data_IF_856640442823
#
_entry.id   IF_856640442823
#
_cell.length_a   1.000
_cell.length_b   1.000
_cell.length_c   1.000
_cell.angle_alpha   90.00
_cell.angle_beta   90.00
_cell.angle_gamma   90.00
#
_symmetry.space_group_name_H-M   'P 1'
#
loop_
_entity.id
_entity.type
_entity.pdbx_description
1 polymer ?
#
# COMPACT_ATOMS: atom_id res chain seq x y z
N UNK A 1 -9.60 3.53 14.32
CA UNK A 1 -10.80 2.56 13.83
C UNK A 1 -10.51 1.73 12.72
N UNK A 2 -9.25 2.57 12.34
CA UNK A 2 -8.86 1.93 10.66
C UNK A 2 -8.05 0.06 11.09
N UNK A 3 -8.10 -0.39 12.47
CA UNK A 3 -7.47 -1.52 12.60
C UNK A 3 -8.45 -2.24 12.72
N UNK A 4 -9.46 -1.95 12.76
CA UNK A 4 -11.09 -2.99 13.02
C UNK A 4 -11.60 -3.79 11.76
N UNK A 5 -11.23 -3.19 10.79
CA UNK A 5 -11.45 -3.80 9.77
C UNK A 5 -10.10 -4.70 8.89
N UNK A 6 -9.05 -4.30 9.13
CA UNK A 6 -7.78 -5.37 8.82
C UNK A 6 -7.67 -6.98 9.95
N UNK A 7 -8.54 -6.15 11.33
CA UNK A 7 -8.61 -7.86 12.04
C UNK A 7 -9.57 -8.54 11.78
N UNK A 8 -11.06 -7.44 11.81
CA UNK A 8 -12.09 -8.66 11.03
C UNK A 8 -11.98 -9.51 10.05
N UNK A 9 -11.12 -9.10 8.67
CA UNK A 9 -10.58 -9.45 7.60
C UNK A 9 -9.65 -10.99 8.26
N UNK A 10 -8.97 -10.51 8.77
CA UNK A 10 -7.69 -11.73 9.57
C UNK A 10 -8.49 -12.79 10.64
N UNK A 11 -9.59 -12.21 11.33
CA UNK A 11 -10.51 -13.24 12.16
C UNK A 11 -11.33 -13.84 11.16
N UNK A 12 -11.94 -13.26 10.04
CA UNK A 12 -12.60 -13.92 8.86
C UNK A 12 -12.08 -14.76 8.38
N UNK A 13 -11.00 -14.78 7.70
CA UNK A 13 -9.40 -15.34 7.10
C UNK A 13 -9.63 -16.79 8.23
N UNK A 14 -9.30 -16.48 9.08
CA UNK A 14 -8.86 -17.20 10.44
C UNK A 14 -9.99 -18.59 10.36
N UNK A 15 -11.17 -18.24 10.80
CA UNK A 15 -12.29 -18.93 11.21
C UNK A 15 -12.64 -19.81 9.93
N UNK A 16 -12.37 -19.22 8.70
CA UNK A 16 -12.76 -19.98 7.32
C UNK A 16 -11.67 -21.12 7.10
N UNK A 17 -10.69 -21.14 7.43
CA UNK A 17 -9.53 -22.04 7.54
C UNK A 17 -9.59 -22.87 8.58
N UNK A 18 -10.13 -22.70 10.22
CA UNK A 18 -10.44 -23.27 11.50
C UNK A 18 -11.78 -24.28 11.14
N UNK A 19 -12.09 -23.96 10.30
CA UNK A 19 -13.52 -24.61 9.92
C UNK A 19 -13.71 -25.60 8.76
N UNK A 20 -12.72 -25.08 7.55
CA UNK A 20 -11.78 -26.10 6.88
C UNK A 20 -11.45 -27.48 7.28
N UNK A 21 -10.31 -26.81 8.27
CA UNK A 21 -9.60 -27.76 9.41
C UNK A 21 -10.50 -28.95 10.28
N UNK A 22 -11.63 -28.49 10.58
CA UNK A 22 -12.42 -29.36 11.29
C UNK A 22 -12.97 -30.49 10.70
N UNK A 23 -13.89 -29.74 9.30
CA UNK A 23 -14.52 -30.28 8.57
C UNK A 23 -13.28 -31.63 7.49
N UNK A 24 -12.41 -31.36 7.58
CA UNK A 24 -11.14 -32.14 6.95
C UNK A 24 -11.11 -33.48 7.89
N UNK A 25 -11.22 -32.67 9.08
CA UNK A 25 -10.80 -34.01 10.08
C UNK A 25 -12.50 -34.89 10.33
N UNK A 26 -12.96 -34.43 9.49
CA UNK A 26 -14.06 -35.50 9.81
C UNK A 26 -14.65 -36.33 8.72
N UNK A 27 -14.80 -37.54 9.16
CA UNK A 27 -14.57 -38.23 7.87
C UNK A 27 -15.64 -38.41 6.84
N UNK A 28 -17.27 -37.97 6.95
CA UNK A 28 -18.07 -37.40 6.38
C UNK A 28 -17.67 -35.87 5.53
N UNK A 29 -17.52 -35.15 6.21
CA UNK A 29 -16.97 -33.59 5.53
C UNK A 29 -15.61 -33.51 5.36
N UNK A 30 -15.28 -34.49 5.40
CA UNK A 30 -13.38 -34.17 4.76
C UNK A 30 -13.27 -33.60 3.64
N UNK A 31 -13.95 -34.03 2.37
CA UNK A 31 -13.88 -33.71 1.27
C UNK A 31 -14.53 -31.92 0.92
N UNK A 32 -15.29 -31.57 1.54
CA UNK A 32 -16.02 -29.87 1.39
C UNK A 32 -14.72 -29.19 2.47
N UNK A 33 -14.43 -29.60 3.40
CA UNK A 33 -13.39 -29.18 4.40
C UNK A 33 -12.03 -28.86 3.56
N UNK A 34 -11.68 -29.99 2.36
CA UNK A 34 -10.67 -29.30 1.67
C UNK A 34 -10.73 -28.78 0.38
N UNK A 35 -11.93 -28.72 -0.35
CA UNK A 35 -12.90 -27.96 -0.65
C UNK A 35 -12.64 -26.36 -0.43
N UNK A 36 -13.33 -26.35 0.59
CA UNK A 36 -13.25 -24.89 0.83
C UNK A 36 -11.68 -24.08 1.29
N UNK A 37 -10.85 -25.39 1.79
CA UNK A 37 -9.41 -24.84 2.09
C UNK A 37 -9.05 -24.35 0.71
N UNK A 38 -9.10 -24.73 -0.20
CA UNK A 38 -8.50 -24.88 -1.30
C UNK A 38 -9.42 -23.91 -2.16
N UNK A 39 -10.37 -23.85 -2.12
CA UNK A 39 -11.11 -22.75 -2.78
C UNK A 39 -10.47 -21.22 -2.07
N UNK A 40 -10.78 -20.89 -0.79
CA UNK A 40 -9.85 -20.49 -0.16
C UNK A 40 -8.55 -19.76 -0.14
N UNK A 41 -7.60 -20.73 -0.56
CA UNK A 41 -6.45 -20.45 -1.16
C UNK A 41 -6.15 -20.19 -2.56
N UNK A 42 -7.31 -20.39 -2.94
CA UNK A 42 -6.85 -20.10 -4.51
C UNK A 42 -7.13 -18.75 -4.68
N UNK A 43 -8.49 -18.50 -4.08
CA UNK A 43 -9.31 -16.94 -4.20
C UNK A 43 -7.99 -16.11 -4.18
N UNK A 44 -7.79 -15.95 -2.76
CA UNK A 44 -6.97 -15.51 -1.92
C UNK A 44 -5.11 -15.14 -2.53
N UNK A 45 -4.91 -16.25 -2.76
CA UNK A 45 -3.30 -16.76 -2.87
C UNK A 45 -2.98 -16.69 -4.79
N UNK A 46 -3.66 -17.26 -5.28
CA UNK A 46 -3.87 -17.48 -6.84
C UNK A 46 -4.46 -16.59 -7.38
N UNK A 47 -5.91 -16.57 -7.89
CA UNK A 47 -6.33 -15.77 -8.82
C UNK A 47 -6.17 -14.39 -8.56
N UNK A 48 -6.16 -13.26 -7.60
CA UNK A 48 -5.53 -12.54 -7.86
C UNK A 48 -4.23 -11.81 -8.07
N UNK A 49 -3.38 -12.60 -7.83
CA UNK A 49 -1.98 -12.55 -8.12
C UNK A 49 -2.08 -13.13 -9.96
N UNK A 50 -2.54 -14.04 -10.13
CA UNK A 50 -2.68 -14.42 -11.66
C UNK A 50 -3.04 -13.93 -12.52
N UNK A 51 -4.40 -13.25 -12.22
CA UNK A 51 -5.07 -12.21 -12.80
C UNK A 51 -4.79 -11.16 -13.61
N UNK A 52 -3.20 -9.97 -12.36
CA UNK A 52 -2.56 -9.35 -12.48
C UNK A 52 -1.38 -9.51 -13.42
N UNK A 53 -0.91 -10.93 -13.04
CA UNK A 53 0.34 -11.15 -13.76
C UNK A 53 0.15 -11.31 -15.29
N UNK A 54 -1.24 -12.13 -15.39
CA UNK A 54 -1.82 -12.12 -16.75
C UNK A 54 -2.27 -10.97 -17.65
N UNK A 55 -2.70 -10.34 -16.42
CA UNK A 55 -3.02 -8.59 -17.81
C UNK A 55 -1.75 -7.76 -18.00
N UNK A 56 -1.09 -7.91 -17.04
CA UNK A 56 0.44 -7.52 -17.01
C UNK A 56 1.38 -7.72 -18.43
N UNK A 57 0.81 -9.32 -18.61
CA UNK A 57 1.34 -10.07 -20.07
C UNK A 57 0.58 -9.79 -20.91
N UNK A 58 -0.26 -9.03 -21.25
CA UNK A 58 -1.29 -8.03 -22.15
C UNK A 58 -0.63 -7.20 -22.53
N UNK A 59 -0.17 -6.44 -21.86
CA UNK A 59 0.47 -5.27 -21.86
C UNK A 59 1.59 -5.39 -22.09
N UNK A 60 2.31 -6.32 -22.26
CA UNK A 60 3.65 -6.34 -22.86
C UNK A 60 4.54 -6.27 -21.46
N UNK A 61 3.99 -6.62 -20.13
CA UNK A 61 4.92 -6.60 -18.73
C UNK A 61 5.76 -8.01 -18.67
N UNK A 62 7.19 -7.84 -18.90
CA UNK A 62 7.66 -8.79 -17.82
C UNK A 62 7.79 -9.10 -16.95
N UNK A 63 8.54 -9.96 -16.11
CA UNK A 63 8.62 -10.05 -14.75
C UNK A 63 9.50 -8.96 -14.33
N UNK A 64 10.89 -8.68 -15.46
CA UNK A 64 11.57 -8.03 -14.53
C UNK A 64 11.19 -6.23 -14.15
N UNK A 65 10.33 -6.02 -15.36
CA UNK A 65 9.51 -4.84 -15.46
C UNK A 65 8.43 -5.20 -14.32
N UNK A 66 7.75 -5.85 -14.52
CA UNK A 66 6.85 -5.45 -12.69
C UNK A 66 7.95 -5.40 -11.83
N UNK A 67 8.84 -5.80 -11.49
CA UNK A 67 9.63 -6.05 -10.69
C UNK A 67 9.95 -4.79 -10.41
N UNK A 68 11.03 -4.03 -11.15
CA UNK A 68 11.23 -3.02 -11.33
C UNK A 68 10.53 -1.95 -11.02
N UNK A 69 9.28 -1.95 -11.57
CA UNK A 69 7.90 -1.23 -11.12
C UNK A 69 7.69 -1.09 -9.97
N UNK A 70 7.44 -2.31 -9.02
CA UNK A 70 7.74 -2.18 -7.43
C UNK A 70 8.51 -1.34 -6.65
N UNK A 71 10.13 -1.14 -7.32
CA UNK A 71 10.98 0.14 -6.80
C UNK A 71 10.90 1.38 -6.63
N UNK A 72 9.92 1.30 -7.94
CA UNK A 72 9.56 2.88 -8.40
C UNK A 72 7.69 3.24 -7.54
N UNK A 73 7.55 2.47 -6.93
CA UNK A 73 6.00 2.92 -6.58
C UNK A 73 6.19 3.13 -4.94
N UNK A 74 5.58 4.25 -4.72
CA UNK A 74 5.43 4.59 -2.91
C UNK A 74 5.34 3.19 -1.82
N UNK A 75 6.21 3.11 -0.82
CA UNK A 75 5.93 2.16 -0.51
C UNK A 75 4.80 1.28 0.55
N UNK A 76 3.59 2.02 0.49
CA UNK A 76 2.59 1.70 0.86
C UNK A 76 2.01 0.57 -0.18
N UNK A 77 2.09 1.07 -1.34
CA UNK A 77 1.77 -0.07 -2.88
C UNK A 77 2.35 -0.27 -2.89
N UNK A 78 3.90 -1.06 -2.67
CA UNK A 78 5.01 -2.12 -3.42
C UNK A 78 4.42 -3.33 -3.00
N UNK A 79 4.05 -4.22 -2.10
CA UNK A 79 3.40 -5.03 -1.94
C UNK A 79 2.24 -4.95 -2.13
N UNK A 80 1.58 -4.44 -2.93
CA UNK A 80 -0.50 -4.36 -3.73
C UNK A 80 -0.09 -5.13 -4.39
N UNK A 81 -1.78 -5.24 -4.64
CA UNK A 81 -2.05 -6.18 -5.94
C UNK A 81 -2.01 -4.66 -6.99
N UNK A 82 -0.99 -4.72 -7.88
CA UNK A 82 -0.73 -3.58 -8.62
C UNK A 82 -0.74 -4.21 -10.52
N UNK A 83 -1.43 -3.62 -10.84
CA UNK A 83 -1.90 -3.58 -12.72
C UNK A 83 -0.71 -2.08 -13.36
N UNK A 84 -0.03 -2.52 -13.76
CA UNK A 84 0.82 -1.85 -14.92
C UNK A 84 -0.32 -1.43 -16.10
N UNK A 85 -0.04 -0.25 -16.21
CA UNK A 85 -0.54 -0.18 -17.76
C UNK A 85 0.41 1.41 -18.48
N UNK A 86 0.17 1.26 -19.50
CA UNK A 86 0.64 2.50 -20.54
C UNK A 86 -0.11 2.98 -21.42
N UNK A 87 -0.47 4.18 -20.94
CA UNK A 87 -1.01 5.37 -21.76
C UNK A 87 -0.43 6.73 -21.77
N UNK A 88 -0.66 7.26 -23.29
CA UNK A 88 0.00 8.54 -23.32
C UNK A 88 1.38 8.76 -23.31
N UNK A 89 1.42 7.82 -23.33
CA UNK A 89 3.38 7.96 -23.62
C UNK A 89 3.94 7.76 -22.04
N UNK A 90 2.89 7.17 -21.13
CA UNK A 90 3.78 7.51 -19.46
C UNK A 90 3.10 6.19 -19.05
N UNK A 91 3.80 5.69 -17.89
CA UNK A 91 3.65 4.49 -17.42
C UNK A 91 2.97 5.28 -16.13
N UNK A 92 1.78 4.34 -15.75
CA UNK A 92 0.86 4.05 -14.88
C UNK A 92 0.75 3.12 -13.93
N UNK A 93 0.43 2.84 -13.16
CA UNK A 93 -0.02 1.45 -12.31
C UNK A 93 -1.51 2.06 -11.38
N UNK A 94 -2.44 0.57 -11.58
CA UNK A 94 -3.76 0.71 -10.66
C UNK A 94 -3.31 -0.24 -9.68
N UNK A 95 -3.88 0.09 -8.59
CA UNK A 95 -3.52 -0.18 -7.23
C UNK A 95 -5.06 -0.32 -6.48
N UNK A 96 -5.04 -2.13 -6.52
CA UNK A 96 -6.41 -2.64 -6.00
C UNK A 96 -6.38 -2.91 -4.28
N UNK A 97 -5.13 -2.36 -4.11
CA UNK A 97 -5.54 -2.73 -2.46
C UNK A 97 -6.85 -2.44 -1.39
N UNK A 98 -7.18 -1.04 -2.12
CA UNK A 98 -8.50 -0.65 -1.70
C UNK A 98 -9.82 -1.23 -2.02
N UNK A 99 -9.83 -1.59 -3.20
CA UNK A 99 -10.94 -2.42 -4.14
C UNK A 99 -10.98 -3.73 -3.48
N UNK A 100 -9.71 -4.43 -3.42
CA UNK A 100 -9.63 -5.91 -3.24
C UNK A 100 -9.59 -5.93 -1.19
N UNK A 101 -11.17 -6.52 -0.81
CA UNK A 101 -10.60 -6.60 0.26
C UNK A 101 -9.55 -7.70 1.30
N UNK A 102 -9.43 -8.70 0.68
CA UNK A 102 -8.65 -9.44 1.23
C UNK A 102 -6.90 -8.98 1.00
N UNK A 103 -6.87 -8.15 0.25
CA UNK A 103 -5.38 -7.15 0.12
C UNK A 103 -4.45 -7.60 0.98
N UNK A 104 -5.20 -7.14 2.50
CA UNK A 104 -4.31 -7.32 3.81
C UNK A 104 -3.60 -8.73 4.21
N UNK A 105 -4.58 -10.00 3.63
CA UNK A 105 -3.71 -11.24 3.66
C UNK A 105 -3.32 -11.84 2.60
N UNK A 106 -3.65 -11.18 0.96
CA UNK A 106 -2.83 -11.68 -0.45
C UNK A 106 -1.69 -10.92 -0.19
N UNK A 107 -1.67 -9.40 0.48
CA UNK A 107 -0.17 -8.98 0.64
C UNK A 107 1.19 -9.24 1.12
N UNK A 108 0.87 -9.66 1.97
CA UNK A 108 2.29 -10.83 2.94
C UNK A 108 2.17 -11.60 2.20
N UNK A 109 1.34 -12.80 1.38
CA UNK A 109 1.49 -13.56 0.40
C UNK A 109 2.51 -13.19 -0.75
N UNK A 110 2.46 -11.99 -1.38
CA UNK A 110 2.59 -11.83 -2.06
C UNK A 110 4.38 -10.97 -2.09
N UNK A 111 4.10 -10.34 -0.80
CA UNK A 111 5.78 -10.02 -0.06
C UNK A 111 6.40 -11.35 0.13
N UNK A 112 5.95 -12.33 0.46
CA UNK A 112 6.90 -13.65 0.91
C UNK A 112 7.58 -14.05 -0.73
N UNK A 113 6.47 -14.10 -1.82
CA UNK A 113 6.29 -14.33 -3.26
C UNK A 113 7.56 -13.63 -4.02
N UNK A 114 7.54 -12.23 -3.63
CA UNK A 114 8.61 -11.64 -4.12
C UNK A 114 10.03 -11.34 -3.83
N UNK A 115 10.35 -11.51 -2.40
CA UNK A 115 11.25 -11.89 -1.43
C UNK A 115 11.95 -13.34 -2.40
N UNK A 116 11.38 -14.61 -2.01
CA UNK A 116 11.86 -15.20 -2.84
C UNK A 116 12.18 -15.23 -4.35
N UNK A 117 11.49 -14.65 -4.77
CA UNK A 117 12.07 -14.23 -6.60
C UNK A 117 12.99 -12.94 -6.65
N UNK A 118 13.39 -12.51 -5.48
CA UNK A 118 14.14 -11.16 -5.46
C UNK A 118 15.77 -11.91 -5.28
N UNK A 119 15.69 -13.38 -4.81
CA UNK A 119 17.07 -14.02 -3.86
C UNK A 119 17.02 -15.36 -4.63
N UNK A 120 17.15 -15.30 -6.24
CA UNK A 120 17.55 -16.26 -6.42
C UNK A 120 18.65 -16.91 -6.44
N UNK A 121 19.83 -16.48 -6.40
CA UNK A 121 20.94 -17.57 -5.77
C UNK A 121 20.94 -18.09 -4.88
N UNK A 122 20.52 -17.12 -3.87
CA UNK A 122 20.46 -18.17 -2.18
C UNK A 122 19.22 -19.27 -2.24
N UNK A 123 19.73 -19.88 -1.49
CA UNK A 123 18.92 -20.94 -0.93
C UNK A 123 17.30 -21.03 -0.41
N UNK A 124 16.43 -21.89 -0.66
CA UNK A 124 15.10 -21.17 -0.53
C UNK A 124 14.44 -20.99 0.69
N UNK A 125 14.87 -22.09 1.61
CA UNK A 125 14.49 -21.82 2.78
C UNK A 125 14.82 -20.73 3.59
N UNK A 126 16.48 -19.66 3.91
CA UNK A 126 16.40 -18.63 4.10
C UNK A 126 15.53 -17.45 3.26
N UNK A 127 15.40 -17.85 2.08
CA UNK A 127 14.82 -16.78 1.27
C UNK A 127 13.47 -16.63 1.52
N UNK A 128 12.69 -17.75 1.85
CA UNK A 128 11.48 -18.03 2.13
C UNK A 128 10.98 -17.60 3.80
N UNK A 129 12.05 -17.58 4.88
CA UNK A 129 12.38 -17.53 5.86
C UNK A 129 11.88 -15.77 6.33
N UNK A 130 13.33 -15.05 5.37
CA UNK A 130 12.73 -13.53 5.36
C UNK A 130 11.30 -13.31 5.00
N UNK A 131 10.95 -13.79 3.43
CA UNK A 131 9.82 -13.91 3.17
C UNK A 131 8.71 -14.14 4.26
N UNK A 132 8.81 -14.76 4.99
CA UNK A 132 7.79 -14.96 5.80
C UNK A 132 7.63 -14.07 7.10
N UNK A 133 8.82 -13.66 7.10
CA UNK A 133 8.99 -12.70 8.50
C UNK A 133 8.98 -11.20 8.30
N UNK A 134 8.66 -10.84 6.83
CA UNK A 134 8.24 -9.31 6.40
C UNK A 134 6.92 -9.63 5.85
N UNK A 135 6.51 -11.01 5.66
CA UNK A 135 5.02 -10.90 5.48
C UNK A 135 4.18 -10.57 7.21
N UNK A 136 4.67 -11.30 7.39
CA UNK A 136 4.18 -11.50 9.18
C UNK A 136 4.13 -9.22 10.07
N UNK A 137 5.49 -8.96 9.46
CA UNK A 137 5.84 -7.25 9.89
C UNK A 137 4.67 -6.56 9.10
N UNK A 138 4.49 -7.33 8.53
CA UNK A 138 3.13 -6.43 7.03
C UNK A 138 1.97 -6.45 7.57
N UNK A 139 1.52 -7.99 8.23
CA UNK A 139 0.36 -8.28 8.37
C UNK A 139 0.06 -7.48 10.00
N UNK A 140 1.61 -7.62 10.85
CA UNK A 140 1.54 -6.32 12.19
C UNK A 140 1.23 -4.57 11.93
N UNK A 141 1.44 -4.66 11.19
CA UNK A 141 1.81 -2.75 10.56
C UNK A 141 0.58 -1.89 10.60
N UNK A 142 -0.35 -2.52 10.30
CA UNK A 142 -1.86 -1.90 10.95
C UNK A 142 -2.53 -1.51 12.04
N UNK A 143 -1.78 -2.62 13.21
CA UNK A 143 -1.57 -2.76 14.31
C UNK A 143 -0.81 -2.24 15.43
N UNK A 144 -0.04 -1.55 14.70
CA UNK A 144 1.35 -1.67 15.41
C UNK A 144 1.96 -0.02 14.46
N UNK A 145 1.56 0.57 13.92
CA UNK A 145 1.19 1.89 13.21
C UNK A 145 0.51 2.62 13.95
N UNK A 146 1.32 3.99 14.10
CA UNK A 146 0.20 5.06 14.89
C UNK A 146 -0.74 5.53 14.29
N UNK A 147 -1.55 5.69 15.05
CA UNK A 147 -2.98 6.09 14.68
C UNK A 147 -2.70 6.87 14.21
N UNK A 148 -3.78 7.95 13.14
CA UNK A 148 -4.16 8.95 12.51
C UNK A 148 -3.93 10.16 13.31
N UNK A 149 -4.58 9.74 14.58
CA UNK A 149 -5.03 10.56 16.06
C UNK A 149 -3.72 11.58 16.43
N UNK A 150 -2.67 10.06 16.84
CA UNK A 150 -2.02 9.91 17.49
C UNK A 150 -0.67 10.61 16.47
N UNK A 151 -0.76 10.42 15.56
CA UNK A 151 0.38 10.53 14.46
C UNK A 151 0.37 12.36 14.35
N UNK A 152 -1.15 13.05 14.18
CA UNK A 152 -1.30 14.56 14.33
C UNK A 152 -0.66 15.14 15.55
N UNK A 153 -1.19 14.89 16.30
CA UNK A 153 -0.67 15.04 17.87
C UNK A 153 1.15 14.98 17.94
N UNK A 154 1.88 13.88 17.31
CA UNK A 154 3.14 13.61 17.35
C UNK A 154 3.80 14.60 16.36
N UNK A 155 3.42 14.44 15.12
CA UNK A 155 3.69 15.80 14.54
C UNK A 155 3.82 17.11 14.94
N UNK A 156 2.90 17.24 15.42
CA UNK A 156 3.09 19.19 16.28
C UNK A 156 3.94 18.80 17.46
N UNK A 157 3.65 18.02 18.48
CA UNK A 157 4.77 18.11 19.80
C UNK A 157 5.83 17.43 19.80
N UNK A 158 6.01 15.99 19.45
CA UNK A 158 7.30 15.37 19.59
C UNK A 158 8.27 15.73 18.44
N UNK A 159 7.57 15.40 17.21
CA UNK A 159 7.82 15.96 16.08
C UNK A 159 8.87 17.69 15.73
N UNK A 160 7.97 18.50 16.60
CA UNK A 160 8.37 19.77 16.57
C UNK A 160 7.98 20.62 15.49
N UNK A 161 6.79 19.98 14.61
CA UNK A 161 6.15 20.44 13.75
C UNK A 161 6.78 20.10 11.86
N UNK A 162 7.10 18.41 12.25
CA UNK A 162 7.74 17.95 11.10
C UNK A 162 7.09 16.32 11.50
N UNK A 163 6.59 15.84 9.68
CA UNK A 163 6.05 14.68 9.71
C UNK A 163 6.47 14.17 9.70
N UNK A 164 6.15 12.59 9.76
CA UNK A 164 6.24 11.43 9.74
C UNK A 164 7.43 11.24 8.63
N UNK A 165 6.90 11.78 7.51
CA UNK A 165 7.84 11.48 6.17
C UNK A 165 8.81 12.91 5.99
N UNK A 166 9.18 13.31 6.91
CA UNK A 166 10.47 14.49 6.96
C UNK A 166 9.66 15.76 6.41
N UNK A 167 8.50 16.15 5.94
CA UNK A 167 7.88 17.51 5.86
C UNK A 167 7.29 18.48 6.86
N UNK A 168 8.30 19.30 6.38
CA UNK A 168 7.85 20.52 7.73
C UNK A 168 6.49 21.46 7.73
N UNK A 169 5.83 21.40 8.66
CA UNK A 169 4.09 21.77 8.97
C UNK A 169 4.41 22.89 8.67
N UNK A 170 5.48 23.89 9.46
CA UNK A 170 5.96 25.42 9.49
C UNK A 170 7.36 25.28 9.87
N UNK A 171 7.95 26.54 9.11
CA UNK A 171 8.83 27.05 9.22
C UNK A 171 9.48 27.95 10.66
N UNK A 172 11.03 27.45 10.83
CA UNK A 172 11.47 28.56 12.63
C UNK A 172 11.20 30.08 12.76
N UNK A 173 11.40 30.61 11.33
CA UNK A 173 10.65 32.06 10.86
C UNK A 173 9.53 32.32 11.29
N UNK A 174 8.44 31.42 11.11
CA UNK A 174 7.26 31.60 11.11
C UNK A 174 6.75 32.25 12.35
N UNK A 175 5.94 33.45 12.48
CA UNK A 175 5.48 33.95 13.46
C UNK A 175 4.22 32.99 14.44
N UNK A 176 3.62 33.07 15.63
CA UNK A 176 3.17 32.20 16.48
C UNK A 176 1.75 31.96 16.08
N UNK A 177 1.20 32.94 15.26
CA UNK A 177 0.03 32.79 14.46
C UNK A 177 -0.38 31.90 13.60
N UNK A 178 1.00 32.18 12.52
CA UNK A 178 1.18 31.65 11.02
C UNK A 178 1.27 30.35 12.06
N UNK A 179 2.29 29.92 12.45
CA UNK A 179 2.41 28.38 13.41
C UNK A 179 0.70 27.60 13.56
N UNK A 180 0.54 28.49 13.96
CA UNK A 180 -0.92 28.20 14.73
C UNK A 180 -1.74 27.63 13.20
N UNK A 181 -2.06 28.89 12.64
CA UNK A 181 -2.58 28.41 11.55
C UNK A 181 -2.55 27.10 10.92
N UNK A 182 -1.20 26.86 10.66
CA UNK A 182 -0.65 25.58 9.72
C UNK A 182 -0.82 24.48 10.36
N UNK A 183 -0.57 24.76 11.86
CA UNK A 183 -1.02 23.48 12.56
C UNK A 183 -2.16 23.39 12.13
N UNK A 184 -3.11 23.88 12.30
CA UNK A 184 -4.54 23.77 12.61
C UNK A 184 -4.95 23.12 11.38
N UNK A 185 -4.25 23.66 9.96
CA UNK A 185 -4.72 23.15 9.07
C UNK A 185 -4.09 21.63 8.56
N UNK A 186 -2.98 21.69 9.35
CA UNK A 186 -2.37 20.10 9.28
C UNK A 186 -3.49 18.97 9.83
N UNK A 187 -4.10 19.51 11.12
CA UNK A 187 -4.57 18.33 11.64
C UNK A 187 -5.85 18.46 11.08
N UNK A 188 -6.37 19.51 10.28
CA UNK A 188 -8.05 19.55 9.40
C UNK A 188 -7.83 18.26 8.52
N UNK A 189 -6.45 18.77 7.75
CA UNK A 189 -5.97 17.87 6.60
C UNK A 189 -5.73 16.43 6.84
N UNK A 190 -5.24 16.15 8.27
CA UNK A 190 -5.42 14.78 8.28
C UNK A 190 -6.49 13.94 8.64
N UNK A 191 -7.22 14.58 9.52
CA UNK A 191 -8.88 14.39 10.02
C UNK A 191 -9.79 14.38 9.02
N UNK A 192 -9.65 15.10 7.72
CA UNK A 192 -10.50 15.10 6.68
C UNK A 192 -10.97 13.81 6.13
N UNK A 193 -11.91 13.37 6.01
CA UNK A 193 -12.56 12.12 5.49
C UNK A 193 -11.86 12.33 4.10
N UNK A 194 -11.09 11.01 3.45
CA UNK A 194 -10.59 10.99 2.18
C UNK A 194 -11.15 11.04 1.39
N UNK A 195 -12.72 10.88 1.49
CA UNK A 195 -13.60 11.24 0.16
C UNK A 195 -13.68 12.72 -0.39
N UNK A 196 -13.39 13.60 0.98
CA UNK A 196 -13.17 15.17 0.94
C UNK A 196 -12.52 15.70 -0.35
N UNK A 197 -11.03 14.85 -0.09
CA UNK A 197 -9.86 15.01 -1.01
C UNK A 197 -10.21 14.50 -2.75
N UNK A 198 -11.28 13.56 -2.82
CA UNK A 198 -11.25 13.00 -3.96
C UNK A 198 -12.58 13.77 -4.53
N UNK A 199 -13.42 14.36 -3.69
CA UNK A 199 -14.77 15.32 -4.58
C UNK A 199 -13.63 16.71 -5.15
N UNK A 200 -12.43 17.19 -4.23
CA UNK A 200 -11.78 18.43 -4.70
C UNK A 200 -11.27 18.23 -5.48
N UNK A 201 -10.62 16.69 -6.05
CA UNK A 201 -9.81 16.34 -8.03
C UNK A 201 -11.01 16.23 -8.38
N UNK A 202 -12.23 15.38 -7.94
CA UNK A 202 -12.96 15.27 -9.26
C UNK A 202 -13.67 16.66 -9.40
N UNK A 203 -14.28 17.76 -8.86
CA UNK A 203 -14.18 19.04 -9.02
C UNK A 203 -13.40 19.68 -10.28
N UNK A 204 -11.97 19.46 -9.52
CA UNK A 204 -10.63 19.96 -10.33
C UNK A 204 -10.47 19.49 -11.71
N UNK A 205 -10.98 18.02 -11.88
CA UNK A 205 -10.79 17.21 -13.06
C UNK A 205 -12.11 17.69 -14.06
N UNK A 206 -13.24 18.22 -13.51
CA UNK A 206 -14.46 18.71 -14.58
C UNK A 206 -14.12 19.97 -14.97
N UNK A 207 -14.26 20.83 -14.20
CA UNK A 207 -13.49 22.02 -14.44
C UNK A 207 -12.01 22.60 -14.43
N UNK A 208 -11.36 21.96 -15.12
CA UNK A 208 -9.75 21.75 -15.51
C UNK A 208 -8.63 22.88 -14.69
N UNK A 209 -9.18 23.07 -13.28
CA UNK A 209 -8.14 23.51 -12.61
C UNK A 209 -7.14 23.04 -11.68
N UNK A 210 -5.97 22.86 -11.89
CA UNK A 210 -5.37 22.09 -11.06
C UNK A 210 -5.14 22.37 -9.77
N UNK A 211 -5.13 21.79 -8.97
CA UNK A 211 -4.59 21.73 -7.29
C UNK A 211 -2.90 21.39 -7.14
N UNK A 212 -2.70 22.52 -6.87
CA UNK A 212 -1.49 22.53 -6.28
C UNK A 212 0.02 21.87 -7.77
N UNK A 213 -0.95 22.61 -8.96
CA UNK A 213 0.16 22.15 -10.35
C UNK A 213 -0.23 21.00 -10.75
N UNK A 214 -0.76 20.17 -10.15
CA UNK A 214 -1.47 18.73 -11.05
C UNK A 214 -3.29 18.40 -11.30
N UNK A 215 -2.85 18.22 -12.13
CA UNK A 215 -3.85 18.12 -13.59
C UNK A 215 -4.27 16.43 -13.25
N UNK A 216 -5.92 16.59 -13.06
CA UNK A 216 -6.57 15.33 -12.36
C UNK A 216 -7.44 14.98 -13.51
N UNK A 217 -7.83 13.66 -13.98
CA UNK A 217 -8.02 13.03 -15.23
C UNK A 217 -9.58 12.77 -14.94
N UNK A 218 -10.69 12.88 -14.97
CA UNK A 218 -12.17 12.71 -14.77
C UNK A 218 -12.35 11.28 -14.61
N UNK A 219 -11.97 10.09 -15.27
CA UNK A 219 -11.79 8.78 -15.64
C UNK A 219 -10.98 8.02 -13.97
N UNK A 220 -10.01 8.65 -13.81
CA UNK A 220 -8.96 8.43 -12.89
C UNK A 220 -9.78 8.23 -11.12
N UNK A 221 -10.41 9.80 -11.11
CA UNK A 221 -10.99 10.18 -9.99
C UNK A 221 -12.35 9.11 -9.80
N UNK A 222 -12.95 8.66 -11.09
CA UNK A 222 -13.94 8.16 -11.12
C UNK A 222 -13.49 6.13 -10.38
N UNK A 223 -12.33 6.31 -11.05
CA UNK A 223 -11.74 4.91 -10.44
C UNK A 223 -11.44 5.19 -9.11
N UNK A 224 -11.05 5.93 -8.18
CA UNK A 224 -10.49 6.38 -7.12
C UNK A 224 -11.84 6.19 -6.42
N UNK A 225 -13.24 6.30 -6.56
CA UNK A 225 -14.66 5.88 -5.47
C UNK A 225 -14.71 4.83 -5.63
N UNK A 226 -14.74 4.03 -6.58
CA UNK A 226 -14.71 2.51 -6.27
C UNK A 226 -12.98 1.78 -5.99
N UNK A 227 -12.38 2.57 -5.10
CA UNK A 227 -11.46 1.69 -4.39
C UNK A 227 -10.04 1.41 -5.66
N UNK A 228 -10.69 1.97 -6.65
CA UNK A 228 -9.21 1.89 -7.42
C UNK A 228 -8.38 2.70 -7.74
N UNK A 229 -6.88 3.09 -7.34
CA UNK A 229 -6.13 3.98 -7.65
C UNK A 229 -5.00 3.88 -8.86
N UNK A 230 -5.78 4.74 -9.47
CA UNK A 230 -5.00 4.79 -10.78
C UNK A 230 -3.79 6.09 -10.58
N UNK A 231 -2.49 5.65 -10.78
CA UNK A 231 -1.39 6.68 -10.37
C UNK A 231 -0.41 6.82 -11.47
N UNK A 232 0.30 7.65 -11.51
CA UNK A 232 1.38 8.50 -12.47
C UNK A 232 2.69 7.55 -11.67
N UNK A 233 3.43 6.40 -12.94
CA UNK A 233 4.63 6.83 -12.53
C UNK A 233 6.01 7.41 -12.68
N UNK A 234 6.30 8.25 -11.47
CA UNK A 234 7.04 9.19 -11.76
C UNK A 234 8.51 8.66 -11.26
N UNK A 235 9.41 8.02 -12.48
CA UNK A 235 10.43 7.45 -12.07
C UNK A 235 11.62 8.65 -11.61
N UNK A 236 11.73 9.51 -11.99
CA UNK A 236 12.65 10.94 -11.17
C UNK A 236 12.32 11.08 -9.88
N UNK A 237 11.41 11.48 -9.70
CA UNK A 237 10.74 11.77 -8.37
C UNK A 237 11.12 10.31 -7.52
N UNK A 238 10.81 8.86 -7.74
CA UNK A 238 11.31 7.80 -7.25
C UNK A 238 12.73 7.89 -6.81
N UNK A 239 13.50 7.84 -7.60
CA UNK A 239 14.64 7.83 -7.64
C UNK A 239 15.21 9.00 -6.25
N UNK A 240 14.60 10.33 -6.47
CA UNK A 240 15.30 11.26 -5.69
C UNK A 240 14.96 11.10 -4.54
N UNK A 241 13.45 10.20 -3.99
CA UNK A 241 13.02 9.75 -2.87
C UNK A 241 14.35 8.63 -2.44
N UNK A 242 14.53 7.29 -3.19
CA UNK A 242 15.27 6.63 -3.19
C UNK A 242 16.76 6.90 -2.51
N UNK A 243 17.15 7.72 -3.01
CA UNK A 243 18.74 8.58 -2.99
C UNK A 243 18.74 9.35 -1.56
N UNK A 244 17.28 10.27 -1.42
CA UNK A 244 17.00 11.17 -0.33
C UNK A 244 16.81 10.03 1.20
N UNK A 245 16.84 8.71 1.17
CA UNK A 245 16.31 7.67 2.05
C UNK A 245 17.89 7.05 2.46
N UNK A 246 18.41 6.64 1.30
CA UNK A 246 19.97 6.11 1.36
C UNK A 246 20.94 6.92 1.88
N UNK A 247 20.67 8.55 1.91
CA UNK A 247 21.69 9.54 2.33
C UNK A 247 21.54 9.72 3.68
N UNK A 248 19.86 9.20 4.41
CA UNK A 248 19.65 9.03 5.80
C UNK A 248 20.05 7.81 6.36
N UNK A 249 20.12 7.04 5.53
CA UNK A 249 20.62 5.82 6.64
C UNK A 249 21.85 5.60 6.60
N UNK A 250 22.75 5.97 5.43
CA UNK A 250 24.19 6.40 5.54
C UNK A 250 24.72 7.40 6.89
N UNK A 251 23.69 8.55 6.83
CA UNK A 251 24.14 9.50 8.47
C UNK A 251 23.75 8.78 9.65
N UNK A 252 22.39 7.78 9.65
CA UNK A 252 22.14 6.95 10.63
C UNK A 252 23.27 6.22 11.11
N UNK A 253 24.38 5.65 10.55
CA UNK A 253 24.80 4.25 10.23
C UNK A 253 26.08 5.39 10.84
N UNK A 254 26.48 6.06 10.35
CA UNK A 254 27.24 7.09 10.89
C UNK A 254 27.55 7.68 12.36
N UNK A 255 26.46 7.57 13.06
CA UNK A 255 26.23 8.31 13.90
C UNK A 255 26.04 9.62 14.10
N UNK A 256 25.88 10.53 12.97
CA UNK A 256 25.64 12.11 12.85
C UNK A 256 24.58 12.56 12.54
#
# INVERSE_FOLDING_TARGET
NFVSWPAEIIRTSGNIMSGAKKEAQNPILARIGYERAAGFATTIGILGPAAVWGASQAYGFTKEKLMALREFVPYFSENSTLLPVYEDGKYKYIDFSRAFFYDVVTAPVMTAFTEMNRREDEAVIPSLAIGLTKAFAQLADPFVSESIWISGVADLYFRKGVTKQGQKIWNERDGLGTKVAKAIGHLTKLYSPGSNVQIARLYSSITGKSIKGTNYEVSDELLGLIGLRKAPLDIPRSMEIMIGQFKKAERNERGL
#
